data_IF_730678566540
#
_entry.id   IF_730678566540
#
_cell.length_a   1.000
_cell.length_b   1.000
_cell.length_c   1.000
_cell.angle_alpha   90.00
_cell.angle_beta   90.00
_cell.angle_gamma   90.00
#
_symmetry.space_group_name_H-M   'P 1'
#
loop_
_entity.id
_entity.type
_entity.pdbx_description
1 polymer ?
#
# COMPACT_ATOMS: atom_id res chain seq x y z
N UNK A 1 -16.49 -6.08 -19.35
CA UNK A 1 -16.11 -4.31 -19.21
C UNK A 1 -15.12 -5.03 -17.91
N UNK A 2 -13.65 -4.94 -17.61
CA UNK A 2 -12.66 -4.63 -16.25
C UNK A 2 -13.35 -3.98 -15.51
N UNK A 3 -13.66 -3.24 -14.58
CA UNK A 3 -13.99 -2.50 -13.64
C UNK A 3 -13.55 -2.68 -12.04
N UNK A 4 -12.40 -1.72 -11.70
CA UNK A 4 -11.79 -1.66 -10.15
C UNK A 4 -10.48 -1.11 -10.56
N UNK A 5 -10.25 -0.38 -9.23
CA UNK A 5 -8.82 0.39 -9.17
C UNK A 5 -7.63 -0.08 -9.97
N UNK A 6 -7.34 -1.54 -9.94
CA UNK A 6 -6.29 -2.22 -10.05
C UNK A 6 -6.15 -1.96 -11.99
N UNK A 7 -7.45 -2.42 -12.69
CA UNK A 7 -7.61 -2.19 -13.51
C UNK A 7 -7.20 -0.93 -14.20
N UNK A 8 -7.98 0.46 -13.83
CA UNK A 8 -7.54 1.63 -13.83
C UNK A 8 -6.05 2.15 -13.95
N UNK A 9 -5.22 1.39 -12.85
CA UNK A 9 -3.78 1.73 -12.68
C UNK A 9 -3.15 1.08 -13.71
N UNK A 10 -3.27 -0.15 -14.43
CA UNK A 10 -2.64 -0.58 -15.10
C UNK A 10 -2.83 -0.03 -16.52
N UNK A 11 -3.77 0.29 -16.64
CA UNK A 11 -4.37 1.02 -18.30
C UNK A 11 -3.67 2.17 -17.81
N UNK A 12 -3.09 3.10 -16.79
CA UNK A 12 -2.70 4.78 -16.92
C UNK A 12 -1.44 4.24 -16.70
N UNK A 13 -0.45 3.30 -16.57
CA UNK A 13 0.73 2.63 -16.22
C UNK A 13 1.43 2.40 -18.01
N UNK A 14 0.53 1.94 -18.41
CA UNK A 14 0.61 0.98 -19.97
C UNK A 14 0.52 2.76 -20.78
N UNK A 15 -0.42 3.76 -20.83
CA UNK A 15 -0.56 4.80 -21.45
C UNK A 15 0.19 5.51 -21.28
N UNK A 16 1.02 5.98 -20.29
CA UNK A 16 2.20 6.76 -19.72
C UNK A 16 3.53 6.09 -19.97
N UNK A 17 3.76 4.66 -20.45
CA UNK A 17 5.30 4.25 -20.24
C UNK A 17 6.09 5.15 -21.03
N UNK A 18 6.12 5.54 -21.74
CA UNK A 18 6.97 6.43 -22.95
C UNK A 18 7.01 7.71 -22.35
N UNK A 19 5.64 8.12 -20.90
CA UNK A 19 6.36 9.74 -20.62
C UNK A 19 7.86 9.78 -20.15
N UNK A 20 8.51 11.04 -20.06
CA UNK A 20 9.56 11.15 -19.73
C UNK A 20 9.91 11.34 -18.08
N UNK A 21 8.86 10.80 -17.15
CA UNK A 21 8.59 10.57 -15.71
C UNK A 21 9.85 9.71 -15.39
N UNK A 22 10.33 10.44 -14.06
CA UNK A 22 11.20 9.30 -13.01
C UNK A 22 10.41 8.32 -12.52
N UNK A 23 9.43 8.30 -12.54
CA UNK A 23 7.83 7.45 -11.59
C UNK A 23 6.80 8.27 -11.81
N UNK A 24 5.61 7.38 -11.02
CA UNK A 24 4.58 7.74 -11.16
C UNK A 24 3.91 7.50 -9.68
N UNK A 25 3.46 8.65 -9.29
CA UNK A 25 2.43 8.56 -7.32
C UNK A 25 0.73 8.17 -7.83
N UNK A 26 0.27 7.53 -7.03
CA UNK A 26 -0.87 6.97 -6.73
C UNK A 26 -1.36 7.68 -5.51
N UNK A 27 -2.52 8.64 -6.12
CA UNK A 27 -3.34 9.13 -5.13
C UNK A 27 -4.43 9.13 -5.46
N UNK A 28 -5.47 8.84 -3.89
CA UNK A 28 -7.04 8.75 -4.44
C UNK A 28 -7.78 10.29 -4.52
N UNK A 29 -8.85 9.81 -5.38
CA UNK A 29 -9.13 11.40 -5.59
C UNK A 29 -10.01 12.57 -4.60
N UNK A 30 -10.24 11.65 -3.51
CA UNK A 30 -10.35 12.11 -2.24
C UNK A 30 -9.57 12.64 -1.18
N UNK A 31 -8.26 12.82 -1.76
CA UNK A 31 -6.95 12.40 -1.06
C UNK A 31 -6.27 14.15 -1.39
N UNK A 32 -6.04 14.47 0.35
CA UNK A 32 -4.96 16.02 0.40
C UNK A 32 -3.79 15.57 0.87
N UNK A 33 -2.72 16.19 0.06
CA UNK A 33 -1.25 16.31 0.12
C UNK A 33 -1.25 17.34 0.46
N UNK A 34 0.08 17.84 1.33
CA UNK A 34 1.15 18.71 1.82
C UNK A 34 1.87 19.34 0.13
N UNK A 35 1.90 20.85 0.22
CA UNK A 35 2.34 21.39 -0.90
C UNK A 35 3.93 20.76 -1.67
N UNK A 36 4.68 20.33 -0.73
CA UNK A 36 6.00 19.49 -0.95
C UNK A 36 5.94 18.33 -1.03
N UNK A 37 4.88 17.56 -1.51
CA UNK A 37 4.72 16.20 -1.46
C UNK A 37 5.59 15.83 -2.60
N UNK A 38 4.93 16.46 -3.97
CA UNK A 38 5.27 16.22 -5.08
C UNK A 38 7.34 16.32 -4.98
N UNK A 39 7.65 17.77 -4.81
CA UNK A 39 9.18 17.44 -4.53
C UNK A 39 9.70 16.40 -3.44
N UNK A 40 9.03 15.85 -2.52
CA UNK A 40 9.62 14.55 -1.80
C UNK A 40 9.63 13.38 -2.28
N UNK A 41 8.45 13.26 -3.76
CA UNK A 41 7.99 11.95 -4.27
C UNK A 41 9.81 12.14 -5.51
N UNK A 42 9.70 13.27 -5.65
CA UNK A 42 10.64 13.43 -7.02
C UNK A 42 11.69 13.37 -6.60
N UNK A 43 12.52 14.01 -5.22
CA UNK A 43 13.81 13.41 -4.61
C UNK A 43 13.95 12.04 -4.15
N UNK A 44 13.05 11.16 -3.73
CA UNK A 44 13.07 9.66 -3.67
C UNK A 44 13.28 8.87 -4.75
N UNK A 45 12.52 9.08 -5.81
CA UNK A 45 12.75 8.86 -7.17
C UNK A 45 14.52 9.34 -7.65
N UNK A 46 14.63 10.37 -7.45
CA UNK A 46 15.68 10.92 -8.06
C UNK A 46 17.70 10.22 -6.59
N UNK A 47 16.67 9.78 -5.45
CA UNK A 47 17.92 8.97 -4.94
C UNK A 47 18.07 7.55 -5.19
N UNK A 48 17.24 6.93 -6.03
CA UNK A 48 17.00 6.03 -6.67
C UNK A 48 16.17 4.85 -5.36
N UNK A 49 14.94 5.36 -5.44
CA UNK A 49 14.03 4.68 -4.21
C UNK A 49 13.15 4.21 -6.13
N UNK A 50 13.14 3.10 -5.79
CA UNK A 50 11.95 2.25 -6.78
C UNK A 50 10.73 2.42 -6.40
N UNK A 51 10.43 1.86 -5.51
CA UNK A 51 9.15 1.83 -4.33
C UNK A 51 9.28 2.57 -3.64
N UNK A 52 7.96 3.21 -2.84
CA UNK A 52 7.65 3.74 -1.94
C UNK A 52 6.52 4.04 -1.41
N UNK A 53 5.54 4.08 0.34
CA UNK A 53 4.87 4.49 0.88
C UNK A 53 4.49 5.45 1.47
N UNK A 54 3.92 6.59 1.18
CA UNK A 54 4.08 7.86 2.32
C UNK A 54 3.00 7.41 3.64
N UNK A 55 2.78 8.04 4.86
CA UNK A 55 2.49 7.80 5.77
C UNK A 55 1.08 8.22 5.21
N UNK A 56 -0.25 7.85 5.59
CA UNK A 56 -1.21 7.84 5.88
C UNK A 56 -2.47 8.05 6.76
N UNK A 57 -2.57 9.32 6.93
CA UNK A 57 -3.40 9.91 8.13
C UNK A 57 -5.11 10.43 7.62
N UNK A 58 -5.54 10.59 8.93
CA UNK A 58 -6.86 10.87 8.93
C UNK A 58 -7.36 12.36 8.84
N UNK A 59 -8.13 13.03 7.79
CA UNK A 59 -8.32 14.28 7.67
C UNK A 59 -9.00 14.86 8.85
N UNK A 60 -10.45 14.11 8.76
CA UNK A 60 -11.86 14.52 9.67
C UNK A 60 -11.64 13.80 11.33
N UNK A 61 -10.76 13.80 11.77
CA UNK A 61 -10.05 12.85 12.80
C UNK A 61 -10.87 13.36 13.76
N UNK A 62 -11.39 14.90 14.06
CA UNK A 62 -12.31 15.59 15.36
C UNK A 62 -13.69 15.37 15.07
N UNK A 63 -13.72 14.93 14.17
CA UNK A 63 -15.57 14.96 13.84
C UNK A 63 -16.38 14.11 14.68
N UNK A 64 -15.98 13.38 15.39
CA UNK A 64 -16.46 12.22 16.05
C UNK A 64 -15.42 11.35 16.75
N UNK A 65 -15.91 11.02 18.10
CA UNK A 65 -15.07 9.48 18.81
C UNK A 65 -14.91 8.93 17.83
N UNK A 66 -15.58 8.05 17.08
CA UNK A 66 -14.68 7.42 16.14
C UNK A 66 -13.97 7.13 15.29
N UNK A 67 -14.30 8.57 14.25
CA UNK A 67 -12.95 9.16 13.67
C UNK A 67 -11.60 9.19 14.51
N UNK A 68 -11.75 9.96 15.50
CA UNK A 68 -11.12 9.66 16.71
C UNK A 68 -9.82 8.15 17.08
N UNK A 69 -11.36 7.30 17.05
CA UNK A 69 -10.80 5.88 17.24
C UNK A 69 -9.59 5.55 16.16
N UNK A 70 -10.28 5.48 14.96
CA UNK A 70 -9.52 5.38 13.76
C UNK A 70 -8.34 5.66 13.30
N UNK A 71 -8.09 7.31 13.88
CA UNK A 71 -7.15 8.02 13.69
C UNK A 71 -6.26 7.30 14.55
N UNK A 72 -6.44 6.78 15.74
CA UNK A 72 -5.63 6.37 16.82
C UNK A 72 -4.64 4.91 16.17
N UNK A 73 -5.72 4.37 15.32
CA UNK A 73 -5.39 2.84 15.05
C UNK A 73 -4.56 2.65 13.25
N UNK A 74 -5.19 3.77 12.75
CA UNK A 74 -4.57 4.22 11.45
C UNK A 74 -3.37 4.51 11.79
N UNK A 75 -2.87 5.45 12.75
CA UNK A 75 -1.66 5.87 12.94
C UNK A 75 -0.55 4.80 13.73
N UNK A 76 -1.30 3.54 14.26
CA UNK A 76 -0.44 2.48 14.97
C UNK A 76 -0.25 1.92 13.51
N UNK A 77 -1.30 1.74 12.08
CA UNK A 77 -0.73 0.69 11.17
C UNK A 77 -0.18 0.84 10.16
N UNK A 78 -0.73 2.54 9.51
CA UNK A 78 -0.49 3.36 8.36
C UNK A 78 0.72 4.40 8.74
N UNK A 79 1.34 4.55 9.94
CA UNK A 79 2.55 5.45 10.45
C UNK A 79 3.41 4.41 11.33
N UNK A 80 3.62 4.09 12.09
CA UNK A 80 4.45 4.00 13.71
C UNK A 80 4.85 1.98 12.91
N UNK A 81 3.84 1.25 12.45
CA UNK A 81 4.62 0.54 11.65
C UNK A 81 5.28 0.67 10.49
N UNK A 82 4.60 1.43 9.43
CA UNK A 82 5.68 1.82 8.58
C UNK A 82 7.61 2.01 8.99
N UNK A 83 7.46 2.95 9.83
CA UNK A 83 8.34 3.28 10.90
C UNK A 83 9.40 2.18 11.36
N UNK A 84 9.03 1.43 11.93
CA UNK A 84 9.36 0.25 12.28
C UNK A 84 10.01 -0.88 11.15
N UNK A 85 9.32 -1.24 10.23
CA UNK A 85 9.38 -2.13 9.06
C UNK A 85 10.66 -1.48 8.55
N UNK A 86 10.79 0.07 7.94
CA UNK A 86 11.96 0.46 7.48
C UNK A 86 13.14 0.28 8.19
N UNK A 87 12.67 0.80 9.44
CA UNK A 87 14.06 0.14 10.50
C UNK A 87 14.37 -0.88 10.17
N UNK A 88 13.49 -1.76 10.23
CA UNK A 88 14.17 -3.32 10.24
C UNK A 88 14.66 -3.64 9.16
N UNK A 89 14.71 -3.17 7.74
CA UNK A 89 14.97 -3.10 6.58
C UNK A 89 14.13 -3.99 5.50
N UNK A 90 12.71 -4.08 6.28
CA UNK A 90 11.62 -4.81 5.61
C UNK A 90 11.07 -3.95 4.92
N UNK A 91 10.47 -4.46 3.84
CA UNK A 91 9.37 -3.96 2.90
C UNK A 91 8.18 -3.22 3.58
N UNK A 92 7.80 -2.14 3.66
CA UNK A 92 6.81 -1.55 4.40
C UNK A 92 5.03 -1.56 4.25
N UNK A 93 5.14 -2.22 2.10
CA UNK A 93 3.75 -1.93 2.20
C UNK A 93 3.13 -1.08 1.21
N UNK A 94 2.06 -1.57 0.38
CA UNK A 94 1.54 -0.72 -0.02
C UNK A 94 0.02 -0.66 0.33
N UNK A 95 -0.53 0.29 0.67
CA UNK A 95 -1.76 0.90 1.59
C UNK A 95 -2.89 1.05 0.66
N UNK A 96 -2.61 1.27 -0.79
CA UNK A 96 -3.81 1.56 -1.72
C UNK A 96 -3.56 3.04 -2.14
N UNK A 97 -3.13 3.95 -0.99
CA UNK A 97 -3.02 5.54 -1.61
C UNK A 97 -1.42 6.21 -1.05
N UNK A 98 -1.16 7.13 -1.62
CA UNK A 98 0.34 7.59 -1.53
C UNK A 98 1.44 6.59 -1.42
N UNK A 99 1.41 5.80 -2.80
CA UNK A 99 2.76 4.96 -3.04
C UNK A 99 2.87 5.49 -4.39
N UNK A 100 4.50 5.18 -4.54
CA UNK A 100 5.17 5.80 -5.41
C UNK A 100 5.76 4.25 -5.63
N UNK A 101 6.13 4.62 -7.40
CA UNK A 101 6.87 3.35 -7.92
C UNK A 101 7.59 4.28 -9.58
N UNK A 102 9.01 3.75 -9.40
CA UNK A 102 9.60 3.82 -10.38
C UNK A 102 9.63 3.65 -11.58
N UNK A 103 9.63 4.18 -12.61
CA UNK A 103 9.54 3.24 -14.10
C UNK A 103 9.94 1.75 -14.42
N UNK A 104 11.47 2.36 -13.67
CA UNK A 104 12.31 0.94 -13.48
C UNK A 104 11.62 -0.31 -12.94
N UNK A 105 10.70 0.10 -11.58
CA UNK A 105 10.32 -1.24 -10.68
C UNK A 105 8.68 -1.27 -11.44
N UNK A 106 7.90 -0.48 -12.65
CA UNK A 106 6.94 -0.51 -13.40
C UNK A 106 7.82 -1.65 -14.53
N UNK A 107 8.94 -1.34 -15.27
CA UNK A 107 9.19 -2.26 -16.13
C UNK A 107 9.36 -3.43 -15.42
N UNK A 108 10.10 -3.85 -14.11
CA UNK A 108 10.44 -5.20 -13.26
C UNK A 108 8.89 -6.05 -13.34
N UNK A 109 7.92 -5.39 -12.84
CA UNK A 109 6.83 -6.32 -11.99
C UNK A 109 5.78 -5.00 -12.60
N UNK A 110 5.12 -5.52 -13.95
CA UNK A 110 4.27 -4.94 -14.43
C UNK A 110 2.48 -4.89 -13.49
N UNK A 111 2.37 -3.36 -13.68
CA UNK A 111 1.30 -3.47 -12.59
C UNK A 111 -0.11 -3.91 -13.23
N UNK A 112 -0.31 -5.52 -12.91
CA UNK A 112 -1.38 -6.53 -13.61
C UNK A 112 -2.46 -6.88 -12.35
N UNK A 113 -2.28 -5.90 -10.89
CA UNK A 113 -2.86 -6.58 -10.32
C UNK A 113 -4.45 -6.29 -9.95
N UNK A 114 -5.31 -7.36 -9.82
CA UNK A 114 -6.78 -6.74 -10.20
C UNK A 114 -7.66 -7.67 -9.63
N UNK A 115 -7.24 -7.95 -7.59
CA UNK A 115 -8.12 -8.34 -6.94
C UNK A 115 -9.12 -7.10 -6.18
N UNK A 116 -9.52 -7.25 -5.48
CA UNK A 116 -10.26 -6.39 -4.15
C UNK A 116 -9.12 -5.61 -3.86
N UNK A 117 -7.89 -6.31 -2.94
CA UNK A 117 -6.96 -6.45 -2.39
C UNK A 117 -5.70 -6.07 -3.32
N UNK A 118 -6.07 -4.98 -4.42
CA UNK A 118 -4.74 -4.95 -5.10
C UNK A 118 -3.57 -4.69 -4.90
N UNK A 119 -3.52 -3.82 -3.78
CA UNK A 119 -2.67 -2.93 -3.39
C UNK A 119 -1.72 -4.03 -2.72
N UNK A 120 -2.18 -5.29 -1.76
CA UNK A 120 -1.83 -6.40 -1.45
C UNK A 120 -1.31 -7.14 -1.93
N UNK A 121 -1.51 -7.71 -3.06
CA UNK A 121 -1.52 -8.30 -4.48
C UNK A 121 0.00 -7.60 -5.31
N UNK A 122 0.11 -6.32 -5.41
CA UNK A 122 0.87 -5.85 -6.06
C UNK A 122 2.36 -5.96 -4.94
N UNK A 123 2.18 -5.74 -3.87
CA UNK A 123 3.34 -5.26 -2.90
C UNK A 123 3.81 -7.08 -3.01
N UNK A 124 2.70 -7.76 -3.19
CA UNK A 124 3.37 -9.39 -2.81
C UNK A 124 4.38 -9.30 -4.00
N UNK A 125 3.62 -9.01 -5.26
CA UNK A 125 5.03 -9.16 -6.69
C UNK A 125 6.05 -8.83 -6.25
N UNK A 126 6.26 -7.08 -5.76
CA UNK A 126 7.32 -7.09 -5.64
C UNK A 126 7.91 -7.27 -5.02
N UNK A 127 7.55 -7.63 -3.95
CA UNK A 127 8.72 -8.40 -2.80
C UNK A 127 9.57 -9.10 -3.12
N UNK A 128 8.26 -10.60 -4.09
CA UNK A 128 8.60 -11.76 -4.83
C UNK A 128 10.32 -11.44 -5.79
N UNK A 129 10.06 -10.02 -6.36
CA UNK A 129 10.71 -9.98 -7.38
C UNK A 129 11.99 -9.51 -6.29
N UNK A 130 12.04 -9.14 -5.72
CA UNK A 130 12.77 -8.54 -4.52
C UNK A 130 13.42 -7.37 -4.94
N UNK A 131 12.39 -6.32 -5.04
CA UNK A 131 12.04 -5.15 -4.77
C UNK A 131 11.40 -4.77 -3.40
N UNK A 132 11.95 -3.27 -3.00
CA UNK A 132 11.27 -3.15 -1.20
C UNK A 132 10.41 -2.21 -1.18
N UNK A 133 9.69 -2.04 -1.13
CA UNK A 133 8.97 -0.78 -1.05
C UNK A 133 9.67 -0.02 0.64
N UNK A 134 9.64 1.37 0.73
CA UNK A 134 10.24 1.65 1.12
C UNK A 134 9.68 3.05 1.87
N UNK A 135 9.41 3.20 3.24
CA UNK A 135 8.75 4.63 3.69
C UNK A 135 9.62 5.91 3.26
N UNK A 136 8.52 6.46 2.82
CA UNK A 136 9.03 8.11 2.37
C UNK A 136 8.28 9.13 3.81
N UNK A 137 9.25 8.91 4.73
CA UNK A 137 9.15 9.61 5.93
C UNK A 137 8.72 10.82 6.05
N UNK A 138 9.21 11.54 5.31
CA UNK A 138 8.75 13.01 4.94
C UNK A 138 7.05 13.22 4.12
N UNK A 139 7.02 12.48 3.72
CA UNK A 139 5.61 12.78 2.55
C UNK A 139 4.36 11.83 3.80
N UNK A 140 2.97 12.78 3.36
CA UNK A 140 2.16 12.26 4.17
C UNK A 140 0.90 12.48 2.97
N UNK A 141 0.05 11.61 3.12
CA UNK A 141 -1.49 11.64 2.45
C UNK A 141 -2.65 12.05 3.19
N UNK A 142 -3.65 12.48 3.03
CA UNK A 142 -5.28 12.84 4.22
C UNK A 142 -6.24 12.59 3.59
N UNK A 143 -6.72 11.28 3.91
CA UNK A 143 -8.07 11.22 3.70
C UNK A 143 -9.23 11.47 4.52
N UNK A 144 -10.87 11.81 4.76
CA UNK A 144 -11.29 11.62 5.22
C UNK A 144 -12.53 9.91 5.93
N UNK A 145 -12.67 10.08 6.89
CA UNK A 145 -13.37 8.74 7.10
C UNK A 145 -14.64 8.60 7.23
N UNK A 146 -15.04 7.88 7.25
CA UNK A 146 -16.79 7.45 7.18
C UNK A 146 -17.20 7.85 8.80
N UNK A 147 -17.63 8.71 9.19
CA UNK A 147 -18.63 9.22 10.29
C UNK A 147 -19.70 8.19 10.85
N UNK A 148 -20.48 7.79 9.58
CA UNK A 148 -21.21 6.36 10.16
C UNK A 148 -20.98 5.26 9.69
N UNK A 149 -21.74 4.16 10.58
CA UNK A 149 -21.19 2.87 10.68
C UNK A 149 -21.33 2.25 9.72
N UNK A 150 -22.02 1.98 9.03
CA UNK A 150 -22.86 1.48 7.89
C UNK A 150 -21.96 1.31 6.55
N UNK A 151 -21.57 2.74 5.88
CA UNK A 151 -20.41 2.89 4.90
C UNK A 151 -19.22 1.88 5.33
N UNK A 152 -18.60 1.66 6.83
CA UNK A 152 -17.50 1.37 7.12
C UNK A 152 -17.63 -0.68 7.03
N UNK A 153 -18.74 -1.25 7.63
CA UNK A 153 -19.17 -2.48 7.44
C UNK A 153 -19.06 -2.61 6.00
N UNK A 154 -19.56 -2.96 5.31
CA UNK A 154 -19.28 -3.08 3.50
C UNK A 154 -17.69 -2.83 3.06
N UNK A 155 -16.96 -1.72 3.40
CA UNK A 155 -15.67 -1.58 3.29
C UNK A 155 -15.17 -2.94 3.78
N UNK A 156 -15.34 -2.61 4.78
CA UNK A 156 -14.20 -4.14 5.56
C UNK A 156 -14.48 -5.42 5.36
N UNK A 157 -16.18 -5.69 5.37
CA UNK A 157 -16.09 -7.24 4.23
C UNK A 157 -15.83 -7.27 3.33
N UNK A 158 -15.45 -6.41 2.63
CA UNK A 158 -14.93 -6.68 1.40
C UNK A 158 -13.37 -6.86 1.15
N UNK A 159 -12.66 -5.87 2.06
CA UNK A 159 -11.14 -6.46 2.44
C UNK A 159 -10.93 -7.41 3.10
N UNK A 160 -11.78 -7.80 3.70
CA UNK A 160 -11.49 -9.16 4.65
C UNK A 160 -11.70 -10.29 3.33
N UNK A 161 -12.94 -10.29 2.80
CA UNK A 161 -12.97 -11.35 1.74
C UNK A 161 -11.65 -11.01 0.75
N UNK A 162 -11.27 -10.49 0.07
CA UNK A 162 -9.89 -10.35 -0.80
C UNK A 162 -8.81 -10.18 0.13
N UNK A 163 -8.43 -10.63 1.43
CA UNK A 163 -7.03 -10.77 2.22
C UNK A 163 -7.45 -12.01 2.19
N UNK A 164 -8.53 -13.03 2.75
CA UNK A 164 -8.75 -14.65 2.44
C UNK A 164 -8.64 -15.15 1.29
N UNK A 165 -9.16 -14.57 0.45
CA UNK A 165 -8.63 -14.59 -1.38
C UNK A 165 -7.29 -15.04 -0.88
N UNK A 166 -6.16 -14.00 -0.99
CA UNK A 166 -4.78 -13.42 -0.92
C UNK A 166 -4.67 -14.81 -0.23
N UNK A 167 -4.67 -15.19 1.91
CA UNK A 167 -4.17 -16.07 2.31
C UNK A 167 -4.09 -17.37 1.23
N UNK A 168 -5.06 -17.96 0.64
CA UNK A 168 -5.43 -19.15 0.17
C UNK A 168 -4.60 -19.73 -0.78
N UNK A 169 -4.15 -17.87 -2.32
CA UNK A 169 -3.52 -18.14 -3.15
C UNK A 169 -1.92 -18.27 -2.83
N UNK A 170 -1.45 -17.46 -1.65
CA UNK A 170 -0.18 -17.10 -1.73
C UNK A 170 0.60 -17.89 -0.08
N UNK A 171 -0.25 -17.96 0.84
CA UNK A 171 0.19 -18.12 2.08
C UNK A 171 1.28 -19.55 1.66
N UNK A 172 1.09 -20.74 1.14
CA UNK A 172 1.87 -21.64 0.82
C UNK A 172 3.54 -21.85 0.52
N UNK A 173 2.57 -20.87 -1.12
CA UNK A 173 3.67 -20.52 -1.55
C UNK A 173 4.83 -19.74 -1.25
N UNK A 174 4.80 -18.66 -0.74
CA UNK A 174 5.81 -18.11 0.47
C UNK A 174 6.36 -18.93 1.22
N UNK A 175 5.68 -19.87 2.42
CA UNK A 175 6.05 -20.30 3.23
C UNK A 175 7.17 -21.80 2.81
N UNK A 176 6.59 -21.99 1.07
CA UNK A 176 8.01 -22.96 0.86
C UNK A 176 9.20 -21.87 0.14
N UNK A 177 8.82 -20.99 -0.21
CA UNK A 177 10.18 -20.08 -0.41
C UNK A 177 10.84 -19.60 0.78
N UNK A 178 10.38 -19.10 1.88
CA UNK A 178 10.64 -19.14 3.06
C UNK A 178 11.53 -20.28 3.64
N UNK A 179 11.25 -21.55 3.67
CA UNK A 179 11.63 -23.02 3.60
C UNK A 179 12.90 -22.93 2.92
N UNK A 180 13.17 -22.69 1.55
CA UNK A 180 14.11 -22.88 1.00
C UNK A 180 15.35 -21.57 0.76
N UNK A 181 15.03 -20.65 1.79
CA UNK A 181 15.71 -19.61 2.47
C UNK A 181 15.45 -18.60 1.99
N UNK A 182 14.54 -18.11 1.32
CA UNK A 182 14.07 -16.96 1.24
C UNK A 182 13.60 -16.05 2.02
N UNK A 183 14.77 -15.87 3.36
CA UNK A 183 14.00 -15.28 4.54
C UNK A 183 13.34 -13.72 3.98
N UNK A 184 13.41 -13.07 3.18
CA UNK A 184 13.01 -11.77 2.66
C UNK A 184 11.45 -11.99 2.80
N UNK A 185 10.94 -13.21 2.36
CA UNK A 185 9.30 -13.39 2.39
C UNK A 185 8.79 -14.00 3.42
N UNK A 186 9.37 -13.94 4.99
CA UNK A 186 8.85 -13.87 5.81
C UNK A 186 8.07 -13.45 6.66
N UNK A 187 8.74 -12.02 6.36
CA UNK A 187 7.51 -10.60 6.52
C UNK A 187 6.32 -10.75 6.13
N UNK A 188 6.51 -10.45 4.55
CA UNK A 188 4.98 -10.25 4.08
C UNK A 188 4.19 -11.81 4.52
N UNK A 189 4.88 -12.93 4.64
CA UNK A 189 4.02 -14.14 5.00
C UNK A 189 3.31 -13.91 5.99
N UNK A 190 3.62 -13.25 7.12
CA UNK A 190 3.50 -12.84 8.14
C UNK A 190 2.14 -12.20 8.06
N UNK A 191 2.81 -10.76 7.56
CA UNK A 191 1.31 -9.87 7.04
C UNK A 191 0.56 -10.35 6.71
N UNK A 192 0.58 -11.43 5.75
CA UNK A 192 -0.84 -11.46 4.90
C UNK A 192 -1.31 -12.87 6.01
N UNK A 193 -0.63 -13.68 7.12
CA UNK A 193 -1.43 -13.74 8.17
C UNK A 193 -2.02 -13.40 9.38
N UNK A 194 -1.52 -12.56 9.47
CA UNK A 194 -1.99 -12.19 10.51
C UNK A 194 -2.56 -10.67 10.94
N UNK A 195 -4.03 -10.95 10.32
CA UNK A 195 -4.90 -9.79 11.03
C UNK A 195 -4.66 -8.12 11.64
N UNK A 196 -4.88 -7.65 10.41
CA UNK A 196 -4.60 -5.96 11.71
C UNK A 196 -5.76 -5.85 12.44
N UNK A 197 -5.13 -4.79 13.95
CA UNK A 197 -5.37 -4.84 14.82
C UNK A 197 -6.81 -3.71 14.66
N UNK A 198 -6.78 -3.29 13.35
CA UNK A 198 -7.67 -2.10 12.82
C UNK A 198 -9.34 -2.95 12.58
N UNK A 199 -9.23 -4.31 12.16
CA UNK A 199 -10.11 -4.99 12.16
C UNK A 199 -11.02 -5.54 13.17
N UNK A 200 -10.35 -5.36 14.57
CA UNK A 200 -10.54 -5.82 15.43
C UNK A 200 -11.34 -4.54 16.57
N UNK A 201 -11.39 -3.35 15.68
CA UNK A 201 -12.33 -2.15 16.32
C UNK A 201 -13.29 -2.06 15.46
#
# INVERSE_FOLDING_TARGET
>A
SARGKGYALNFAFTALADDASAGFVVIDADTRVPSDFISQASAAFGSGMDCFQASYRVLNADDSVRTKWMQLALTGFNHLRLIARERLGFSVGILGNGFGLSKAALQRVPYTASSVVEDLEYHLRLVQAGLRVRHLAGAEVRAEMPVQADAAGTQRARWEGGRFQMIRQHSLSLALAVLRGRLRLLEPLLELLLLPLAYQL
#
